data_IF_130122245512
#
_entry.id   IF_130122245512
#
_cell.length_a   1.000
_cell.length_b   1.000
_cell.length_c   1.000
_cell.angle_alpha   90.00
_cell.angle_beta   90.00
_cell.angle_gamma   90.00
#
_symmetry.space_group_name_H-M   'P 1'
#
loop_
_entity.id
_entity.type
_entity.pdbx_description
1 polymer ?
#
# COMPACT_ATOMS: atom_id res chain seq x y z
N UNK A 1 4.44 -7.21 -9.95
CA UNK A 1 4.75 -6.69 -8.68
C UNK A 1 4.31 -8.19 -7.80
N UNK A 2 5.05 -8.51 -7.26
CA UNK A 2 4.95 -9.69 -5.94
C UNK A 2 3.91 -9.33 -4.95
N UNK A 3 2.80 -9.90 -4.76
CA UNK A 3 2.10 -9.40 -3.63
C UNK A 3 2.97 -9.98 -2.65
N UNK A 4 2.72 -9.14 -1.49
CA UNK A 4 2.75 -8.94 -0.16
C UNK A 4 2.27 -10.28 0.92
N UNK A 5 3.06 -11.04 1.14
CA UNK A 5 2.53 -11.89 2.21
C UNK A 5 2.32 -12.02 3.95
N UNK A 6 1.45 -11.85 4.41
CA UNK A 6 1.41 -11.12 6.11
C UNK A 6 0.76 -12.46 6.72
N UNK A 7 1.44 -13.18 7.68
CA UNK A 7 1.08 -14.45 8.47
C UNK A 7 0.34 -13.57 10.21
N UNK A 8 -0.80 -14.22 10.10
CA UNK A 8 -1.51 -13.31 11.11
C UNK A 8 -0.75 -13.59 12.73
N UNK A 9 -0.44 -13.15 13.21
CA UNK A 9 0.10 -13.19 14.44
C UNK A 9 -1.05 -12.95 15.38
N UNK A 10 -1.34 -14.35 16.51
CA UNK A 10 -1.99 -14.23 17.73
C UNK A 10 -2.66 -12.81 18.17
N UNK A 11 -1.67 -11.98 18.25
CA UNK A 11 -1.84 -10.69 18.90
C UNK A 11 -2.55 -9.45 18.19
N UNK A 12 -3.00 -9.72 16.76
CA UNK A 12 -3.46 -9.27 16.01
C UNK A 12 -5.48 -9.73 16.14
N UNK A 13 -5.83 -10.83 16.93
CA UNK A 13 -6.94 -11.40 17.08
C UNK A 13 -7.55 -10.75 18.22
N UNK A 14 -9.24 -10.66 18.54
CA UNK A 14 -9.75 -9.90 19.13
C UNK A 14 -10.30 -10.65 20.00
N UNK A 15 -11.38 -10.30 20.85
CA UNK A 15 -12.50 -11.54 21.85
C UNK A 15 -12.78 -12.09 21.01
N UNK A 16 -13.64 -11.81 19.96
CA UNK A 16 -13.99 -13.10 18.30
C UNK A 16 -13.48 -13.99 18.27
N UNK A 17 -12.26 -13.97 18.21
CA UNK A 17 -11.36 -14.69 17.70
C UNK A 17 -11.08 -14.23 16.49
N UNK A 18 -11.10 -13.55 15.71
CA UNK A 18 -11.13 -13.01 14.31
C UNK A 18 -9.75 -12.01 14.37
N UNK A 19 -9.03 -11.32 13.34
CA UNK A 19 -8.57 -10.15 13.60
C UNK A 19 -8.90 -8.81 13.52
N UNK A 20 -8.84 -8.32 14.46
CA UNK A 20 -9.94 -6.85 14.78
C UNK A 20 -9.82 -6.19 13.52
N UNK A 21 -10.33 -5.13 13.00
CA UNK A 21 -10.46 -4.39 11.51
C UNK A 21 -9.37 -3.94 11.82
N UNK A 22 -8.64 -2.87 12.73
CA UNK A 22 -7.50 -2.01 12.60
C UNK A 22 -6.39 -2.98 12.16
N UNK A 23 -6.35 -4.06 11.98
CA UNK A 23 -5.02 -4.35 11.39
C UNK A 23 -5.22 -4.64 10.27
N UNK A 24 -6.42 -4.62 9.26
CA UNK A 24 -6.15 -4.41 7.73
C UNK A 24 -5.45 -3.33 7.29
N UNK A 25 -5.85 -2.51 7.79
CA UNK A 25 -5.12 -0.56 7.14
C UNK A 25 -3.58 -0.64 7.69
N UNK A 26 -3.12 -1.76 8.91
CA UNK A 26 -1.36 -1.38 8.95
C UNK A 26 -0.88 -2.67 8.22
N UNK A 27 -1.53 -3.56 7.60
CA UNK A 27 -1.22 -4.65 6.92
C UNK A 27 -1.30 -4.01 5.44
N UNK A 28 -2.11 -2.67 4.86
CA UNK A 28 -2.32 -2.01 3.99
C UNK A 28 -0.66 -1.04 3.58
N UNK A 29 -0.37 -0.43 4.95
CA UNK A 29 0.54 0.09 5.00
C UNK A 29 1.60 -0.74 5.07
N UNK A 30 2.35 -1.73 5.09
CA UNK A 30 3.14 -2.66 4.97
C UNK A 30 3.27 -3.38 3.58
N UNK A 31 2.02 -3.80 3.27
CA UNK A 31 2.37 -4.08 1.73
C UNK A 31 2.31 -2.77 1.00
N UNK A 32 2.17 -1.32 1.23
CA UNK A 32 2.64 -0.23 0.46
C UNK A 32 4.00 -0.24 0.62
N UNK A 33 4.56 -0.48 1.67
CA UNK A 33 6.01 0.09 2.13
C UNK A 33 6.79 -1.31 0.87
N UNK A 34 6.38 -2.17 0.72
CA UNK A 34 7.07 -3.69 0.35
C UNK A 34 6.64 -3.22 -1.36
N UNK A 35 5.80 -2.63 -1.78
CA UNK A 35 5.45 -2.14 -3.12
C UNK A 35 6.62 -0.67 -3.34
N UNK A 36 7.16 0.06 -2.88
CA UNK A 36 7.78 0.85 -2.87
C UNK A 36 9.03 0.42 -2.78
N UNK A 37 9.47 -0.46 -2.09
CA UNK A 37 11.01 -0.99 -2.19
C UNK A 37 11.24 -1.91 -3.25
N UNK A 38 10.06 -2.59 -4.12
CA UNK A 38 9.99 -3.73 -5.08
C UNK A 38 10.37 -2.27 -6.26
N UNK A 39 9.90 -1.48 -6.25
CA UNK A 39 10.27 -0.33 -7.25
C UNK A 39 11.53 0.09 -6.97
N UNK A 40 12.57 -0.21 -6.08
CA UNK A 40 13.81 0.92 -5.86
C UNK A 40 13.46 1.68 -4.86
N UNK A 41 12.01 2.19 -4.76
CA UNK A 41 12.06 3.71 -4.07
C UNK A 41 11.50 3.59 -2.61
N UNK A 42 12.20 2.37 -1.91
CA UNK A 42 11.70 2.04 -0.66
C UNK A 42 11.45 3.63 0.42
N UNK A 43 10.73 3.63 1.22
CA UNK A 43 10.52 4.65 2.00
C UNK A 43 11.52 5.27 2.66
N UNK A 44 12.47 4.41 3.28
CA UNK A 44 13.12 5.15 4.14
C UNK A 44 14.87 5.73 3.12
N UNK A 45 14.55 5.15 1.48
CA UNK A 45 15.21 6.09 0.88
C UNK A 45 14.44 7.28 0.49
N UNK A 46 13.36 7.38 -0.05
CA UNK A 46 12.31 8.89 0.01
C UNK A 46 12.51 9.54 1.24
N UNK A 47 12.49 9.11 2.24
CA UNK A 47 12.67 10.09 3.73
C UNK A 47 14.19 10.58 3.57
N UNK A 48 15.00 9.92 3.31
CA UNK A 48 16.82 10.05 2.98
C UNK A 48 16.71 11.41 2.21
N UNK A 49 16.01 11.75 1.07
CA UNK A 49 15.49 12.67 0.01
C UNK A 49 14.85 13.62 0.66
N UNK A 50 14.50 13.51 1.65
CA UNK A 50 13.72 14.65 2.68
C UNK A 50 12.19 14.99 2.43
N UNK A 51 11.66 13.68 2.00
CA UNK A 51 10.42 13.66 1.69
C UNK A 51 9.31 12.46 2.85
N UNK A 52 8.09 13.16 3.19
CA UNK A 52 7.39 12.20 4.13
C UNK A 52 6.42 11.82 3.32
N UNK A 53 5.61 11.11 3.01
CA UNK A 53 4.65 10.26 2.50
C UNK A 53 2.88 9.97 3.16
N UNK A 54 2.27 11.42 3.81
CA UNK A 54 0.86 11.05 4.38
C UNK A 54 0.02 10.26 3.65
N UNK A 55 -0.69 9.61 4.54
CA UNK A 55 -2.14 9.28 3.19
C UNK A 55 -3.19 9.83 3.53
N UNK A 56 -3.28 10.71 2.44
CA UNK A 56 -4.82 11.75 2.71
C UNK A 56 -6.09 10.93 2.29
N UNK A 57 -6.48 9.94 1.68
CA UNK A 57 -7.36 9.07 2.00
C UNK A 57 -7.34 7.69 2.25
N UNK A 58 -8.01 6.77 2.55
CA UNK A 58 -8.14 5.44 2.91
C UNK A 58 -9.41 4.81 3.06
N UNK A 59 -9.96 3.96 2.09
CA UNK A 59 -11.25 3.27 1.94
C UNK A 59 -11.00 2.38 2.60
N UNK A 60 -12.24 0.71 3.04
CA UNK A 60 -11.56 -0.67 3.27
C UNK A 60 -13.05 -1.01 3.37
N UNK A 61 -12.44 -2.07 2.76
CA UNK A 61 -14.14 -2.74 2.55
C UNK A 61 -13.81 -4.67 2.84
N UNK A 62 -14.61 -4.72 4.08
CA UNK A 62 -14.57 -6.19 5.17
C UNK A 62 -15.31 -7.01 4.50
N UNK A 63 -14.82 -8.13 3.51
CA UNK A 63 -15.41 -8.91 3.00
C UNK A 63 -16.08 -10.61 4.12
N UNK A 64 -14.62 -10.88 4.37
CA UNK A 64 -14.42 -12.06 5.20
C UNK A 64 -13.93 -12.11 6.57
N UNK A 65 -13.72 -12.97 7.40
CA UNK A 65 -12.70 -12.74 8.66
C UNK A 65 -11.90 -13.47 8.64
N UNK A 66 -10.94 -13.10 9.00
CA UNK A 66 -9.36 -13.74 9.22
C UNK A 66 -9.08 -14.19 10.97
N UNK A 67 -8.32 -15.06 11.15
CA UNK A 67 -7.90 -15.61 12.49
C UNK A 67 -6.12 -16.01 12.06
N UNK A 68 -5.89 -15.95 13.33
CA UNK A 68 -4.87 -16.31 13.91
C UNK A 68 -4.43 -18.30 13.14
N UNK A 69 -3.62 -18.52 12.17
CA UNK A 69 -2.44 -18.50 11.78
C UNK A 69 -2.65 -18.13 10.16
N UNK A 70 -4.05 -17.79 9.72
CA UNK A 70 -3.88 -17.66 7.99
C UNK A 70 -2.91 -16.67 7.83
N UNK A 71 -3.04 -16.95 6.53
CA UNK A 71 -1.64 -16.36 5.46
C UNK A 71 -2.57 -15.39 4.60
N UNK A 72 -2.16 -14.20 4.25
CA UNK A 72 -3.29 -13.46 3.68
C UNK A 72 -2.30 -12.79 2.25
N UNK A 73 -2.31 -12.58 1.51
CA UNK A 73 -1.77 -12.14 0.10
C UNK A 73 -2.57 -11.16 0.07
N UNK A 74 -0.98 -9.98 -0.19
CA UNK A 74 -1.68 -8.63 -0.50
C UNK A 74 -1.15 -7.98 -1.83
N UNK A 75 -2.32 -8.09 -2.84
CA UNK A 75 -1.85 -7.77 -4.27
C UNK A 75 -2.40 -5.94 -4.06
N UNK A 76 -0.77 -5.12 -4.76
CA UNK A 76 -0.80 -3.51 -4.63
C UNK A 76 -1.29 -3.36 -6.13
N UNK A 77 -1.92 -2.60 -6.45
CA UNK A 77 -1.85 -1.96 -8.01
C UNK A 77 -2.08 -0.32 -7.66
N UNK A 78 -1.01 0.55 -8.67
CA UNK A 78 -1.24 1.36 -8.79
C UNK A 78 -1.98 2.20 -9.52
N UNK A 79 -2.78 2.51 -9.04
CA UNK A 79 -4.42 2.90 -10.26
C UNK A 79 -4.37 4.28 -10.41
N UNK A 80 -3.70 5.42 -10.42
CA UNK A 80 -3.92 6.55 -10.39
C UNK A 80 -2.35 7.60 -10.13
N UNK A 81 -1.83 7.85 -10.66
CA UNK A 81 -0.71 8.75 -10.29
C UNK A 81 -1.00 10.57 -11.24
N UNK A 82 -1.31 11.43 -10.36
CA UNK A 82 -1.41 12.83 -11.00
C UNK A 82 -0.07 13.38 -10.86
N UNK A 83 1.32 13.26 -10.41
CA UNK A 83 2.33 13.74 -9.94
C UNK A 83 2.77 14.85 -9.13
N UNK A 84 1.50 14.70 -8.35
CA UNK A 84 1.11 14.80 -6.94
C UNK A 84 0.77 13.96 -5.93
N UNK A 85 -0.57 13.48 -6.70
CA UNK A 85 -1.18 12.53 -5.93
C UNK A 85 -1.05 10.82 -6.70
N UNK A 86 -0.80 9.32 -5.75
CA UNK A 86 -0.68 8.73 -6.04
C UNK A 86 -2.13 7.59 -5.36
N UNK A 87 -2.37 7.06 -5.81
CA UNK A 87 -3.53 5.97 -5.42
C UNK A 87 -3.31 4.51 -5.75
N UNK A 88 -3.40 4.09 -4.68
CA UNK A 88 -2.85 2.48 -4.16
C UNK A 88 -4.98 1.61 -4.19
N UNK A 89 -4.43 0.66 -4.93
CA UNK A 89 -5.75 -0.72 -4.93
C UNK A 89 -5.19 -1.73 -4.12
N UNK A 90 -5.61 -2.34 -3.42
CA UNK A 90 -5.18 -3.07 -1.94
C UNK A 90 -6.24 -4.25 -2.64
N UNK A 91 -5.88 -6.01 -2.74
CA UNK A 91 -6.95 -7.02 -2.44
C UNK A 91 -5.82 -7.83 -1.75
N UNK A 92 -7.01 -8.47 -0.69
CA UNK A 92 -6.54 -9.53 0.48
C UNK A 92 -6.89 -10.20 0.21
N UNK A 93 -6.10 -11.49 0.05
CA UNK A 93 -7.01 -12.82 -0.08
C UNK A 93 -6.60 -13.62 0.95
N UNK A 94 -6.88 -14.56 1.13
CA UNK A 94 -6.40 -15.94 2.23
C UNK A 94 -5.79 -16.73 1.52
N UNK A 95 -4.46 -17.32 1.87
CA UNK A 95 -3.98 -18.22 0.85
C UNK A 95 -4.93 -19.40 1.08
N UNK A 96 -5.47 -20.36 -0.51
CA UNK A 96 -5.93 -20.78 -0.72
C UNK A 96 -7.56 -21.22 -0.14
N UNK A 97 -7.67 -19.80 -0.05
CA UNK A 97 -9.42 -19.26 -0.08
C UNK A 97 -9.69 -18.42 -0.37
N UNK A 98 -10.50 -17.19 0.01
CA UNK A 98 -11.48 -16.31 -0.52
C UNK A 98 -10.64 -15.04 -0.47
N UNK A 99 -11.18 -13.88 -1.25
CA UNK A 99 -10.55 -12.73 -0.82
C UNK A 99 -11.64 -12.19 -0.07
N UNK A 100 -10.62 -11.41 1.48
CA UNK A 100 -11.02 -11.31 2.52
C UNK A 100 -11.37 -9.49 2.80
N UNK A 101 -10.78 -8.93 1.97
CA UNK A 101 -10.21 -7.40 1.80
C UNK A 101 -10.60 -6.92 0.74
N UNK A 102 -10.77 -5.33 0.74
CA UNK A 102 -10.13 -4.69 -0.91
C UNK A 102 -10.63 -3.49 -0.19
N UNK A 103 -9.32 -2.49 -0.48
CA UNK A 103 -9.61 -1.36 -0.31
C UNK A 103 -8.49 -0.48 -1.18
N UNK A 104 -8.52 1.25 -0.97
CA UNK A 104 -7.74 1.84 -1.66
C UNK A 104 -7.29 3.39 -0.62
N UNK A 105 -6.34 3.58 -0.93
CA UNK A 105 -5.27 4.60 -0.27
C UNK A 105 -5.17 5.32 -1.15
N UNK A 106 -4.78 6.84 -0.90
CA UNK A 106 -3.80 7.77 -1.82
C UNK A 106 -3.07 8.54 -0.80
N UNK A 107 -1.99 8.95 -1.64
CA UNK A 107 -1.06 9.21 -0.68
C UNK A 107 -0.10 10.51 -1.80
N UNK A 108 0.07 11.44 -0.83
CA UNK A 108 1.18 12.85 -1.71
C UNK A 108 2.29 12.44 -1.12
N UNK A 109 3.36 13.26 -1.42
CA UNK A 109 4.44 13.57 -0.81
C UNK A 109 4.39 14.96 -0.07
N UNK A 110 5.47 15.42 0.85
CA UNK A 110 6.16 16.27 1.06
C UNK A 110 7.37 16.19 1.69
N UNK A 111 7.69 17.58 1.42
CA UNK A 111 8.83 18.42 2.27
C UNK A 111 9.25 18.33 3.80
N UNK A 112 10.03 18.65 4.45
CA UNK A 112 9.92 18.87 5.89
C UNK A 112 9.56 20.25 6.67
N UNK A 113 8.95 20.54 5.33
CA UNK A 113 8.08 21.98 5.86
C UNK A 113 7.05 21.89 5.22
N UNK A 114 6.38 20.71 5.02
CA UNK A 114 4.85 20.25 4.91
C UNK A 114 4.24 20.88 3.29
N UNK A 115 5.43 21.22 2.50
CA UNK A 115 4.94 21.38 0.90
C UNK A 115 4.96 20.49 0.02
N UNK A 116 3.78 20.61 -0.63
CA UNK A 116 3.61 19.37 -1.52
C UNK A 116 4.45 19.21 -2.96
N UNK A 117 4.91 18.45 -2.75
CA UNK A 117 5.90 18.23 -3.83
C UNK A 117 5.53 17.52 -5.04
N UNK A 118 6.00 17.87 -6.33
CA UNK A 118 5.62 17.45 -7.82
C UNK A 118 6.56 17.05 -8.03
N UNK A 119 6.65 15.20 -8.18
CA UNK A 119 7.28 14.07 -8.04
C UNK A 119 8.04 14.42 -9.41
N UNK A 120 7.41 14.61 -10.87
CA UNK A 120 8.31 14.71 -11.18
C UNK A 120 9.72 15.97 -11.97
N UNK A 121 9.08 16.85 -11.27
CA UNK A 121 10.25 17.93 -10.95
C UNK A 121 11.24 17.45 -9.90
N UNK A 122 10.51 17.14 -8.51
CA UNK A 122 11.18 16.95 -6.95
C UNK A 122 11.98 15.76 -7.65
N UNK A 123 11.33 14.39 -8.08
CA UNK A 123 12.20 13.23 -8.09
C UNK A 123 12.04 13.02 -9.34
N UNK A 124 12.50 13.20 -10.33
CA UNK A 124 12.32 12.25 -12.18
C UNK A 124 12.41 11.64 -11.97
N UNK A 125 13.49 10.47 -11.27
CA UNK A 125 13.56 8.77 -11.75
C UNK A 125 12.17 7.93 -11.38
N UNK A 126 11.80 8.61 -9.96
CA UNK A 126 10.83 7.54 -9.27
C UNK A 126 9.02 8.59 -10.19
N UNK A 127 9.16 9.25 -9.89
CA UNK A 127 8.23 9.53 -10.77
C UNK A 127 7.91 8.64 -12.18
N UNK A 128 8.91 8.60 -12.98
CA UNK A 128 9.00 7.42 -14.09
C UNK A 128 8.80 6.46 -14.07
N UNK A 129 9.36 5.54 -12.54
CA UNK A 129 8.59 4.58 -12.44
C UNK A 129 7.51 4.11 -11.85
N UNK A 130 6.92 4.95 -11.21
CA UNK A 130 5.57 5.25 -11.15
C UNK A 130 4.70 5.52 -12.22
N UNK A 131 4.70 6.18 -13.33
CA UNK A 131 4.25 6.32 -14.75
C UNK A 131 3.97 4.91 -15.25
N UNK A 132 5.73 4.69 -15.29
CA UNK A 132 5.25 2.81 -15.62
C UNK A 132 4.80 1.94 -15.52
N UNK A 133 4.75 2.05 -13.67
CA UNK A 133 3.58 1.07 -13.29
C UNK A 133 1.99 1.68 -14.11
N UNK A 134 1.52 2.25 -14.09
CA UNK A 134 0.65 3.01 -14.43
C UNK A 134 0.24 2.77 -15.47
N UNK A 135 0.95 2.81 -16.82
CA UNK A 135 1.04 1.77 -17.89
C UNK A 135 0.80 0.69 -18.18
N UNK A 136 1.94 0.04 -17.28
CA UNK A 136 2.06 -1.62 -16.79
C UNK A 136 0.53 -2.24 -16.27
N UNK A 137 -0.07 -1.54 -15.48
CA UNK A 137 -1.63 -1.85 -14.65
C UNK A 137 -2.61 -1.83 -15.91
N UNK A 138 -2.69 -0.28 -16.72
CA UNK A 138 -3.45 -0.45 -17.40
C UNK A 138 -3.68 -1.03 -18.55
N UNK A 139 -2.52 -1.98 -18.79
CA UNK A 139 -2.04 -3.11 -19.97
C UNK A 139 -2.89 -4.37 -19.60
N UNK A 140 -2.74 -4.51 -18.44
CA UNK A 140 -2.93 -5.83 -18.08
C UNK A 140 -4.81 -5.15 -17.67
#
# INVERSE_FOLDING_TARGET
MNAYRHTVPYYETDRMGIVHHSNYIRWMEEARVDYLAQLGWGLERLEAMGSVSPATYLDAKYKQTTTFPDVISIQVTLTQFTGVRLRLHYVMTKEGGPVVFEGNSEHCFQDQQGHILRLHKAFPAFAQALDQQLAAGQEA
#
